data_IF_999395490850
#
_entry.id   IF_999395490850
#
_cell.length_a   1.000
_cell.length_b   1.000
_cell.length_c   1.000
_cell.angle_alpha   90.00
_cell.angle_beta   90.00
_cell.angle_gamma   90.00
#
_symmetry.space_group_name_H-M   'P 1'
#
loop_
_entity.id
_entity.type
_entity.pdbx_description
1 polymer ?
#
# COMPACT_ATOMS: atom_id res chain seq x y z
N UNK A 1 -30.85 -10.18 19.82
CA UNK A 1 -30.07 -8.94 19.00
C UNK A 1 -29.43 -9.62 17.98
N UNK A 2 -29.22 -10.07 16.54
CA UNK A 2 -28.45 -10.20 16.03
C UNK A 2 -28.12 -9.61 14.24
N UNK A 3 -27.70 -8.43 14.80
CA UNK A 3 -27.28 -7.54 13.62
C UNK A 3 -25.41 -7.51 13.64
N UNK A 4 -24.77 -7.87 13.67
CA UNK A 4 -23.16 -8.23 14.04
C UNK A 4 -22.31 -8.46 13.22
N UNK A 5 -22.46 -9.70 11.87
CA UNK A 5 -21.12 -10.26 11.53
C UNK A 5 -21.58 -9.47 9.89
N UNK A 6 -22.90 -8.66 9.00
CA UNK A 6 -22.90 -7.89 8.08
C UNK A 6 -22.68 -6.85 7.78
N UNK A 7 -22.88 -6.17 8.97
CA UNK A 7 -22.49 -4.21 8.77
C UNK A 7 -20.91 -4.68 9.44
N UNK A 8 -20.07 -5.29 10.05
CA UNK A 8 -18.50 -5.67 10.07
C UNK A 8 -17.95 -5.41 8.71
N UNK A 9 -18.75 -6.84 7.79
CA UNK A 9 -18.21 -6.78 6.16
C UNK A 9 -18.09 -5.35 5.62
N UNK A 10 -19.66 -4.41 5.82
CA UNK A 10 -19.77 -3.62 5.02
C UNK A 10 -18.21 -2.31 5.00
N UNK A 11 -18.75 -2.17 6.92
CA UNK A 11 -17.42 -1.46 7.57
C UNK A 11 -16.00 -1.63 6.94
N UNK A 12 -15.64 -2.69 7.04
CA UNK A 12 -14.08 -3.00 6.43
C UNK A 12 -13.73 -3.14 5.15
N UNK A 13 -14.90 -3.29 4.26
CA UNK A 13 -14.77 -3.09 2.51
C UNK A 13 -14.93 -1.53 2.32
N UNK A 14 -15.50 -1.00 3.04
CA UNK A 14 -15.85 0.44 2.92
C UNK A 14 -13.76 1.48 3.35
N UNK A 15 -13.45 0.88 4.25
CA UNK A 15 -12.23 1.17 4.70
C UNK A 15 -11.12 0.76 3.82
N UNK A 16 -11.68 -0.17 2.95
CA UNK A 16 -10.33 -0.74 1.82
C UNK A 16 -10.66 -0.12 0.45
N UNK A 17 -11.87 0.72 0.21
CA UNK A 17 -11.99 1.18 -0.98
C UNK A 17 -11.16 2.72 -0.37
N UNK A 18 -11.27 3.26 0.87
CA UNK A 18 -11.01 4.41 1.34
C UNK A 18 -9.20 4.65 1.37
N UNK A 19 -8.37 3.24 1.59
CA UNK A 19 -7.51 2.92 1.05
C UNK A 19 -6.67 2.71 0.20
N UNK A 20 -7.96 2.22 -1.29
CA UNK A 20 -8.15 2.78 -2.51
C UNK A 20 -7.30 3.64 -3.13
N UNK A 21 -8.58 4.80 -2.76
CA UNK A 21 -8.25 6.30 -3.01
C UNK A 21 -7.12 6.81 -2.94
N UNK A 22 -6.85 6.42 -1.35
CA UNK A 22 -5.60 6.89 -1.55
C UNK A 22 -4.43 6.58 -1.67
N UNK A 23 -4.05 4.95 -2.46
CA UNK A 23 -2.68 4.84 -2.83
C UNK A 23 -3.00 5.38 -4.31
N UNK A 24 -4.44 5.23 -5.22
CA UNK A 24 -4.96 6.29 -6.17
C UNK A 24 -4.20 7.52 -6.53
N UNK A 25 -4.09 8.25 -5.02
CA UNK A 25 -4.15 9.28 -5.16
C UNK A 25 -2.11 9.68 -5.12
N UNK A 26 -1.76 8.71 -4.11
CA UNK A 26 -0.47 8.54 -4.03
C UNK A 26 0.83 7.94 -5.48
N UNK A 27 -0.45 7.54 -5.95
CA UNK A 27 0.40 6.77 -7.58
C UNK A 27 0.32 7.70 -8.44
N UNK A 28 -1.03 8.56 -8.35
CA UNK A 28 -0.83 9.95 -9.23
C UNK A 28 0.24 10.76 -8.97
N UNK A 29 0.54 10.73 -7.71
CA UNK A 29 1.61 12.15 -6.96
C UNK A 29 3.08 11.52 -7.79
N UNK A 30 3.14 10.37 -7.61
CA UNK A 30 4.53 9.38 -8.18
C UNK A 30 4.49 9.69 -9.70
N UNK A 31 3.26 9.46 -10.48
CA UNK A 31 3.84 9.44 -11.99
C UNK A 31 3.80 10.96 -11.86
N UNK A 32 3.69 11.91 -11.72
CA UNK A 32 3.67 13.46 -11.69
C UNK A 32 5.31 13.49 -11.54
N UNK A 33 5.50 12.69 -10.29
CA UNK A 33 7.19 13.24 -9.92
C UNK A 33 8.08 12.26 -11.17
N UNK A 34 8.03 11.66 -11.47
CA UNK A 34 8.38 10.45 -12.62
C UNK A 34 8.33 10.86 -13.92
N UNK A 35 7.46 12.07 -14.28
CA UNK A 35 7.48 12.72 -15.09
C UNK A 35 8.75 13.75 -15.41
N UNK A 36 8.94 14.67 -14.31
CA UNK A 36 9.89 16.05 -13.86
C UNK A 36 11.26 14.82 -13.68
N UNK A 37 11.38 14.03 -13.05
CA UNK A 37 12.99 13.47 -12.51
C UNK A 37 12.77 11.72 -13.72
N UNK A 38 12.07 11.42 -14.67
CA UNK A 38 12.43 10.57 -15.24
C UNK A 38 12.91 8.65 -14.20
N UNK A 39 12.54 8.87 -13.08
CA UNK A 39 12.95 8.23 -11.76
C UNK A 39 11.79 8.45 -10.66
N UNK A 40 11.27 7.16 -10.33
CA UNK A 40 9.88 6.88 -9.44
C UNK A 40 11.51 7.42 -7.59
N UNK A 41 12.00 7.17 -7.73
CA UNK A 41 12.95 7.51 -6.98
C UNK A 41 13.50 8.97 -6.43
N UNK A 42 13.55 9.57 -5.18
CA UNK A 42 14.00 10.59 -5.09
C UNK A 42 15.84 10.99 -5.00
N UNK A 43 15.63 9.61 -4.32
CA UNK A 43 17.90 9.33 -4.39
C UNK A 43 18.16 7.71 -4.80
N UNK A 44 19.12 7.57 -4.96
CA UNK A 44 19.92 6.16 -4.43
C UNK A 44 19.34 5.40 -3.70
N UNK A 45 18.87 6.09 -2.43
CA UNK A 45 18.95 5.80 -1.25
C UNK A 45 17.53 6.00 -0.46
N UNK A 46 16.60 6.54 -1.65
CA UNK A 46 15.02 7.06 -0.88
C UNK A 46 14.34 7.04 -1.86
N UNK A 47 12.90 6.72 -0.74
CA UNK A 47 11.71 7.10 -2.29
C UNK A 47 11.39 8.33 -1.56
N UNK A 48 10.70 9.33 -2.60
CA UNK A 48 9.88 10.36 -2.35
C UNK A 48 8.94 10.51 -1.38
N UNK A 49 8.66 11.65 -0.62
CA UNK A 49 7.88 11.68 0.45
C UNK A 49 6.66 11.51 0.07
N UNK A 50 5.41 10.88 0.25
CA UNK A 50 4.06 10.04 -0.38
C UNK A 50 3.16 11.74 0.43
N UNK A 51 1.86 12.04 -0.40
CA UNK A 51 1.08 13.20 0.19
C UNK A 51 0.49 12.26 0.77
N UNK A 52 0.26 10.98 0.88
CA UNK A 52 -0.34 10.45 1.68
C UNK A 52 0.11 9.22 2.78
N UNK A 53 0.52 9.29 3.42
CA UNK A 53 1.76 8.63 4.62
C UNK A 53 0.77 7.47 5.38
N UNK A 54 -0.45 8.34 6.17
CA UNK A 54 -1.21 7.44 6.77
C UNK A 54 -2.97 7.82 7.00
N UNK A 55 -3.65 7.31 6.91
CA UNK A 55 -5.22 7.91 7.11
C UNK A 55 -5.69 7.35 8.13
N UNK A 56 -7.11 7.16 8.83
CA UNK A 56 -7.96 6.90 10.31
C UNK A 56 -7.24 4.93 10.22
N UNK A 57 -7.07 4.51 9.35
CA UNK A 57 -6.92 2.90 9.00
C UNK A 57 -5.85 2.25 8.79
N UNK A 58 -4.84 3.35 7.84
CA UNK A 58 -4.18 2.09 7.15
C UNK A 58 -2.58 3.24 6.97
N UNK A 59 -1.77 3.10 6.87
CA UNK A 59 -0.45 3.46 6.85
C UNK A 59 -0.13 3.11 5.51
N UNK A 60 0.70 4.31 4.50
CA UNK A 60 0.92 3.60 3.16
C UNK A 60 2.46 4.17 3.03
N UNK A 61 3.23 3.16 2.35
CA UNK A 61 4.40 3.32 1.96
C UNK A 61 5.19 2.55 1.19
N UNK A 62 6.21 2.57 0.40
CA UNK A 62 6.61 1.95 -0.80
C UNK A 62 6.94 0.87 -0.02
N UNK A 63 6.89 -0.43 -1.16
CA UNK A 63 7.45 -1.58 -0.99
C UNK A 63 8.94 -2.14 -2.01
N UNK A 64 9.65 -2.29 -0.82
CA UNK A 64 11.11 -2.49 -1.87
C UNK A 64 12.33 -1.19 -1.16
N UNK A 65 13.80 -1.95 -1.16
CA UNK A 65 14.66 -1.38 -0.36
C UNK A 65 14.85 -0.41 -1.56
N UNK A 66 14.93 1.20 -1.69
CA UNK A 66 15.37 2.14 -2.93
C UNK A 66 16.60 1.81 -3.55
N UNK A 67 17.58 1.28 -2.67
CA UNK A 67 18.85 0.75 -3.27
C UNK A 67 18.85 -0.52 -4.21
N UNK A 68 18.16 -1.04 -4.32
CA UNK A 68 18.11 -2.48 -4.96
C UNK A 68 16.94 -2.21 -6.33
N UNK A 69 15.51 -1.88 -5.77
CA UNK A 69 14.67 -1.09 -6.93
C UNK A 69 15.41 -0.86 -8.14
N UNK A 70 14.19 -0.95 -9.33
CA UNK A 70 14.56 0.13 -10.63
C UNK A 70 14.16 1.32 -10.27
N UNK A 71 14.69 2.26 -11.25
CA UNK A 71 14.15 3.83 -10.76
C UNK A 71 12.56 3.52 -11.54
N UNK A 72 12.50 2.82 -12.56
CA UNK A 72 11.26 2.98 -13.28
C UNK A 72 10.05 1.92 -12.69
N UNK A 73 10.49 1.46 -11.40
CA UNK A 73 9.69 -0.04 -10.97
C UNK A 73 9.23 0.94 -9.39
N UNK A 74 7.97 0.60 -9.14
CA UNK A 74 7.28 0.94 -7.64
C UNK A 74 6.46 0.15 -7.53
N UNK A 75 5.85 -0.14 -6.30
CA UNK A 75 5.05 -1.06 -5.31
C UNK A 75 4.57 -0.18 -4.24
N UNK A 76 3.54 0.77 -4.56
CA UNK A 76 2.96 1.22 -3.67
C UNK A 76 1.92 0.05 -2.57
N UNK A 77 2.20 0.24 -1.42
CA UNK A 77 1.42 -0.95 -0.40
C UNK A 77 0.61 0.12 0.42
N UNK A 78 -0.27 -0.60 1.09
CA UNK A 78 -1.42 0.05 2.08
C UNK A 78 -1.54 -1.01 3.32
N UNK A 79 -0.91 -0.66 4.90
CA UNK A 79 -0.94 -1.93 6.08
C UNK A 79 -1.69 -0.98 6.99
N UNK A 80 -2.87 -2.23 7.66
CA UNK A 80 -3.63 -1.77 8.31
C UNK A 80 -2.89 -1.18 9.64
N UNK A 81 -3.08 -0.26 10.49
CA UNK A 81 -2.69 0.41 11.90
C UNK A 81 -3.20 -0.51 12.62
N UNK A 82 -4.09 -1.51 12.19
CA UNK A 82 -4.42 -2.53 13.20
C UNK A 82 -4.47 -3.93 13.04
N UNK A 83 -3.13 -4.72 12.54
CA UNK A 83 -4.04 -6.26 11.62
C UNK A 83 -4.20 -7.19 11.94
N UNK A 84 -4.78 -7.10 13.31
CA UNK A 84 -5.56 -7.87 14.38
C UNK A 84 -7.08 -8.01 13.76
N UNK A 85 -7.23 -6.31 13.72
CA UNK A 85 -8.90 -6.23 13.33
C UNK A 85 -8.78 -5.96 11.65
N UNK A 86 -7.58 -6.16 11.04
CA UNK A 86 -7.69 -5.98 9.76
C UNK A 86 -6.38 -5.90 8.86
N UNK A 87 -6.08 -7.84 8.89
CA UNK A 87 -4.91 -8.19 8.47
C UNK A 87 -4.99 -8.11 6.79
N UNK A 88 -5.96 -7.77 6.24
CA UNK A 88 -6.06 -7.69 4.53
C UNK A 88 -5.37 -6.14 4.42
N UNK A 89 -4.48 -6.39 3.34
CA UNK A 89 -3.49 -4.93 2.71
C UNK A 89 -3.83 -4.94 1.18
N UNK A 90 -3.92 -3.78 0.93
CA UNK A 90 -4.06 -3.47 -0.49
C UNK A 90 -2.38 -3.00 -1.46
N UNK A 91 -2.05 -3.59 -2.31
CA UNK A 91 -0.80 -2.93 -3.31
C UNK A 91 -1.85 -2.53 -4.15
N UNK A 92 -0.44 -1.53 -4.93
CA UNK A 92 -0.48 -0.67 -6.17
C UNK A 92 0.63 -0.72 -7.16
N UNK A 93 0.44 -1.35 -8.09
CA UNK A 93 1.70 -1.38 -9.27
C UNK A 93 1.71 0.14 -9.61
N UNK A 94 2.92 -0.08 -10.38
CA UNK A 94 3.31 0.89 -11.35
C UNK A 94 1.73 1.08 -12.74
N UNK A 95 1.91 -0.08 -12.61
CA UNK A 95 0.23 -0.19 -13.79
C UNK A 95 -0.75 0.13 -13.85
N UNK A 96 -1.13 0.62 -12.36
CA UNK A 96 -2.18 0.98 -11.42
C UNK A 96 -3.22 -0.04 -11.29
N UNK A 97 -2.77 -1.09 -11.28
CA UNK A 97 -3.30 -2.18 -10.54
C UNK A 97 -3.36 -2.56 -9.05
N UNK A 98 -4.80 -2.57 -8.65
CA UNK A 98 -4.91 -2.96 -7.28
C UNK A 98 -4.88 -3.96 -7.04
N UNK A 99 -4.40 -4.88 -6.02
CA UNK A 99 -4.01 -6.01 -5.52
C UNK A 99 -4.57 -5.89 -4.01
N UNK A 100 -5.28 -7.19 -3.75
CA UNK A 100 -5.56 -7.44 -2.43
C UNK A 100 -5.13 -8.68 -1.70
N UNK A 101 -4.22 -8.52 -0.65
CA UNK A 101 -3.86 -9.70 -0.24
C UNK A 101 -4.82 -9.92 1.24
N UNK A 102 -4.90 -11.20 1.84
CA UNK A 102 -5.39 -11.58 3.24
C UNK A 102 -4.58 -11.66 4.06
N UNK A 103 -3.57 -11.45 4.09
CA UNK A 103 -2.35 -11.21 5.08
C UNK A 103 -1.35 -10.76 4.98
N UNK A 104 -0.28 -10.11 5.55
CA UNK A 104 1.05 -9.75 5.49
C UNK A 104 1.89 -9.39 6.81
N UNK A 105 2.94 -9.82 6.37
CA UNK A 105 3.65 -9.67 7.98
C UNK A 105 4.28 -8.27 8.06
N UNK A 106 3.84 -7.20 6.67
CA UNK A 106 4.14 -5.74 7.04
C UNK A 106 3.54 -5.26 8.24
N UNK A 107 4.49 -4.24 8.97
CA UNK A 107 3.97 -3.41 10.45
C UNK A 107 4.04 -1.89 9.87
N UNK A 108 2.94 -0.68 10.31
CA UNK A 108 3.20 0.51 10.36
C UNK A 108 4.25 1.12 11.23
N UNK A 109 4.39 0.37 12.38
CA UNK A 109 5.86 0.92 13.28
C UNK A 109 7.15 0.08 12.72
N UNK A 110 7.12 -0.30 11.65
CA UNK A 110 8.43 -0.20 10.86
C UNK A 110 9.10 0.61 11.01
N UNK A 111 10.74 0.37 11.42
CA UNK A 111 11.86 1.82 11.38
C UNK A 111 11.70 2.00 10.06
N UNK A 112 11.49 1.53 8.90
CA UNK A 112 12.43 1.67 7.72
C UNK A 112 10.95 2.51 7.29
N UNK A 113 11.44 3.62 6.12
CA UNK A 113 10.34 4.12 5.37
C UNK A 113 9.58 3.22 4.68
N UNK A 114 9.99 2.49 4.29
CA UNK A 114 9.68 1.51 2.91
C UNK A 114 9.29 -0.04 3.76
N UNK A 115 8.21 -0.53 3.28
CA UNK A 115 8.31 -2.46 3.91
C UNK A 115 8.64 -3.01 2.81
N UNK A 116 9.59 -4.40 3.64
CA UNK A 116 10.28 -5.43 3.20
C UNK A 116 9.98 -6.05 2.10
N UNK A 117 10.27 -6.24 0.83
CA UNK A 117 10.17 -6.73 -0.53
C UNK A 117 10.00 -7.95 -0.74
N UNK A 118 10.20 -9.04 0.68
CA UNK A 118 10.68 -10.52 0.39
C UNK A 118 9.74 -11.19 0.42
N UNK A 119 10.11 -12.02 0.07
CA UNK A 119 9.03 -12.99 -1.28
C UNK A 119 7.57 -13.79 -0.78
N UNK A 120 7.53 -13.13 0.52
CA UNK A 120 6.65 -14.47 1.41
C UNK A 120 6.28 -13.45 2.54
N UNK A 121 6.63 -11.94 1.74
CA UNK A 121 5.65 -11.08 3.23
C UNK A 121 3.80 -10.86 2.74
N UNK A 122 3.13 -11.23 1.63
CA UNK A 122 1.97 -10.70 1.08
C UNK A 122 1.44 -12.36 0.72
N UNK A 123 0.61 -12.62 1.79
CA UNK A 123 -0.38 -13.92 1.15
C UNK A 123 -1.24 -13.78 0.46
N UNK A 124 -1.77 -15.04 -0.13
CA UNK A 124 -3.14 -15.10 -1.01
C UNK A 124 -3.71 -13.66 -1.70
N UNK A 125 -2.39 -13.33 -2.58
CA UNK A 125 -2.76 -12.04 -3.07
C UNK A 125 -4.00 -12.14 -4.53
N UNK A 126 -5.03 -11.39 -4.73
CA UNK A 126 -5.70 -11.62 -6.06
C UNK A 126 -6.10 -9.73 -6.79
N UNK A 127 -6.52 -9.66 -7.57
CA UNK A 127 -6.67 -8.15 -8.02
C UNK A 127 -7.90 -7.82 -7.27
N UNK A 128 -7.97 -6.32 -6.77
CA UNK A 128 -9.35 -5.88 -6.30
C UNK A 128 -10.44 -4.87 -7.08
N UNK A 129 -11.28 -5.47 -6.87
CA UNK A 129 -12.33 -5.27 -7.65
C UNK A 129 -12.16 -6.15 -9.84
N UNK A 130 -12.35 -7.41 -9.85
CA UNK A 130 -12.64 -7.97 -10.75
C UNK A 130 -14.61 -7.93 -10.70
#
# INVERSE_FOLDING_TARGET
>A
MMVYPYYRQHVLHARLQQAQAALLTNSQHLAKHYQKHISYKKSANSWPTLPISQNQHFCFRIQGNPRYTREEHYTLKAVALDTEAEPRILKLNQDGKVFLCQSSTSRCDEEEHFFSGHSQTDLNCRIFND
#
